data_IF_361848366682
#
_entry.id   IF_361848366682
#
_cell.length_a   1.000
_cell.length_b   1.000
_cell.length_c   1.000
_cell.angle_alpha   90.00
_cell.angle_beta   90.00
_cell.angle_gamma   90.00
#
_symmetry.space_group_name_H-M   'P 1'
#
loop_
_entity.id
_entity.type
_entity.pdbx_description
1 polymer ?
#
# COMPACT_ATOMS: atom_id res chain seq x y z
N UNK A 1 -18.34 -24.42 -25.58
CA UNK A 1 -17.25 -23.34 -25.26
C UNK A 1 -17.82 -22.73 -23.78
N UNK A 2 -17.06 -23.11 -22.62
CA UNK A 2 -17.34 -22.48 -21.41
C UNK A 2 -16.95 -21.13 -21.29
N UNK A 3 -18.03 -20.35 -21.32
CA UNK A 3 -17.27 -18.63 -20.65
C UNK A 3 -17.23 -18.42 -20.01
N UNK A 4 -15.89 -18.11 -20.01
CA UNK A 4 -14.89 -17.63 -18.54
C UNK A 4 -15.93 -16.17 -17.88
N UNK A 5 -16.75 -16.19 -16.91
CA UNK A 5 -17.75 -14.79 -16.83
C UNK A 5 -15.84 -13.99 -15.97
N UNK A 6 -14.86 -13.24 -16.32
CA UNK A 6 -14.10 -12.28 -15.47
C UNK A 6 -15.18 -12.00 -14.88
N UNK A 7 -14.50 -11.99 -13.09
CA UNK A 7 -14.93 -11.72 -11.78
C UNK A 7 -14.33 -10.15 -11.72
N UNK A 8 -15.08 -9.52 -12.05
CA UNK A 8 -14.80 -8.10 -11.96
C UNK A 8 -14.57 -7.65 -10.34
N UNK A 9 -14.10 -8.01 -9.78
CA UNK A 9 -14.50 -7.75 -7.91
C UNK A 9 -14.58 -6.49 -8.46
N UNK A 10 -15.88 -6.31 -7.57
CA UNK A 10 -15.23 -4.10 -7.85
C UNK A 10 -14.44 -3.55 -6.82
N UNK A 11 -13.36 -3.24 -7.06
CA UNK A 11 -12.21 -2.75 -6.36
C UNK A 11 -13.63 -1.82 -5.07
N UNK A 12 -13.57 -2.23 -4.09
CA UNK A 12 -13.36 -1.35 -2.97
C UNK A 12 -13.71 -0.11 -3.19
N UNK A 13 -14.31 0.87 -2.32
CA UNK A 13 -14.23 2.37 -2.46
C UNK A 13 -13.45 2.91 -1.86
N UNK A 14 -12.82 2.00 -1.03
CA UNK A 14 -11.77 2.17 0.10
C UNK A 14 -10.47 1.44 -0.35
N UNK A 15 -10.09 0.91 -1.30
CA UNK A 15 -9.20 0.37 -1.81
C UNK A 15 -8.60 1.15 -2.75
N UNK A 16 -7.06 1.58 -2.40
CA UNK A 16 -6.11 2.21 -3.18
C UNK A 16 -5.63 1.14 -4.04
N UNK A 17 -5.16 1.41 -5.33
CA UNK A 17 -4.49 1.16 -6.28
C UNK A 17 -2.89 1.91 -6.48
N UNK A 18 -1.82 0.86 -5.93
CA UNK A 18 -0.73 1.31 -6.34
C UNK A 18 0.26 0.75 -7.26
N UNK A 19 1.07 0.87 -8.16
CA UNK A 19 1.85 0.60 -8.80
C UNK A 19 3.15 0.63 -8.15
N UNK A 20 3.82 -0.24 -8.31
CA UNK A 20 4.85 -0.56 -7.46
C UNK A 20 6.13 -1.10 -8.44
N UNK A 21 7.68 -0.64 -8.66
CA UNK A 21 8.72 -1.34 -9.41
C UNK A 21 9.71 -2.13 -8.19
N UNK A 22 9.86 -3.31 -8.44
CA UNK A 22 10.85 -3.97 -7.42
C UNK A 22 11.70 -4.91 -7.95
N UNK A 23 12.89 -5.17 -6.98
CA UNK A 23 14.04 -5.93 -7.95
C UNK A 23 13.27 -7.75 -8.79
N UNK A 24 14.08 -8.22 -9.70
CA UNK A 24 13.57 -9.61 -9.94
C UNK A 24 14.10 -10.27 -8.86
N UNK A 25 14.70 -9.96 -8.39
CA UNK A 25 15.10 -10.86 -6.89
C UNK A 25 13.80 -11.24 -6.13
N UNK A 26 13.44 -10.03 -5.82
CA UNK A 26 12.10 -10.25 -4.42
C UNK A 26 11.02 -11.03 -5.65
N UNK A 27 10.70 -10.49 -6.78
CA UNK A 27 9.72 -10.52 -7.46
C UNK A 27 9.73 -12.69 -7.34
N UNK A 28 10.82 -13.10 -7.75
CA UNK A 28 11.32 -14.56 -7.91
C UNK A 28 10.94 -15.39 -6.91
N UNK A 29 10.95 -14.52 -5.14
CA UNK A 29 10.70 -15.33 -4.01
C UNK A 29 9.13 -15.08 -3.96
N UNK A 30 8.60 -13.89 -4.45
CA UNK A 30 7.08 -13.80 -3.72
C UNK A 30 5.84 -14.46 -4.70
N UNK A 31 6.56 -14.93 -6.07
CA UNK A 31 6.23 -15.65 -7.03
C UNK A 31 6.38 -17.28 -6.77
N UNK A 32 7.28 -17.79 -5.47
CA UNK A 32 7.93 -18.92 -5.50
C UNK A 32 6.50 -19.19 -3.86
N UNK A 33 6.96 -18.22 -3.27
CA UNK A 33 5.39 -18.04 -2.00
C UNK A 33 4.23 -18.29 -2.26
N UNK A 34 3.99 -17.52 -3.74
CA UNK A 34 2.50 -17.57 -4.40
C UNK A 34 2.20 -19.16 -4.90
N UNK A 35 3.30 -19.69 -5.61
CA UNK A 35 2.76 -21.05 -5.86
C UNK A 35 2.21 -22.16 -4.97
N UNK A 36 3.75 -21.65 -3.50
CA UNK A 36 3.06 -23.15 -3.17
C UNK A 36 1.74 -22.57 -2.12
N UNK A 37 1.36 -21.24 -1.99
CA UNK A 37 -0.17 -21.22 -1.53
C UNK A 37 -1.29 -20.58 -2.28
N UNK A 38 -1.08 -21.39 -3.65
CA UNK A 38 -2.16 -20.98 -4.58
C UNK A 38 -2.87 -20.01 -5.08
N UNK A 39 -1.61 -18.85 -4.75
CA UNK A 39 -2.31 -17.12 -4.74
C UNK A 39 -1.95 -16.60 -5.59
N UNK A 40 -2.05 -15.50 -5.69
CA UNK A 40 -1.18 -14.17 -7.02
C UNK A 40 -0.11 -13.69 -6.15
N UNK A 41 0.96 -13.56 -6.79
CA UNK A 41 2.41 -12.80 -5.95
C UNK A 41 1.70 -11.74 -5.07
N UNK A 42 1.15 -10.93 -6.03
CA UNK A 42 0.57 -9.26 -5.73
C UNK A 42 -0.57 -9.55 -4.54
N UNK A 43 -0.69 -10.44 -3.75
CA UNK A 43 -1.54 -10.78 -2.90
C UNK A 43 -0.27 -11.09 -1.14
N UNK A 44 0.41 -11.33 -1.63
CA UNK A 44 1.30 -11.25 -0.68
C UNK A 44 2.38 -10.05 -0.77
N UNK A 45 2.58 -9.26 -1.59
CA UNK A 45 3.00 -8.30 -1.89
C UNK A 45 2.45 -7.31 -0.66
N UNK A 46 0.94 -6.95 -1.20
CA UNK A 46 -0.34 -6.15 -0.43
C UNK A 46 -0.08 -6.68 1.04
N UNK A 47 -0.04 -8.13 2.22
CA UNK A 47 0.01 -8.75 3.01
C UNK A 47 1.72 -7.81 3.50
N UNK A 48 2.64 -8.05 2.77
CA UNK A 48 4.03 -7.27 3.42
C UNK A 48 3.76 -5.99 3.35
N UNK A 49 3.47 -5.03 2.51
CA UNK A 49 3.01 -3.91 2.29
C UNK A 49 2.29 -3.57 4.29
N UNK A 50 1.06 -4.39 4.17
CA UNK A 50 0.39 -3.88 5.59
C UNK A 50 1.06 -4.18 6.92
N UNK A 51 1.34 -6.11 6.67
CA UNK A 51 2.43 -5.96 7.45
C UNK A 51 3.66 -4.49 8.36
N UNK A 52 4.05 -4.13 7.39
CA UNK A 52 5.20 -3.23 7.69
C UNK A 52 4.72 -2.11 8.22
N UNK A 53 3.42 -1.50 7.27
CA UNK A 53 2.55 -0.31 8.14
C UNK A 53 2.20 -0.61 9.25
N UNK A 54 1.64 -1.67 9.71
CA UNK A 54 1.17 -1.66 11.12
C UNK A 54 2.67 -1.87 11.80
N UNK A 55 3.68 -2.39 11.83
CA UNK A 55 5.03 -2.56 12.47
C UNK A 55 5.60 -1.33 12.79
N UNK A 56 5.34 -0.47 11.73
CA UNK A 56 6.13 1.15 11.93
C UNK A 56 4.82 2.05 12.38
N UNK A 57 3.57 1.52 12.63
CA UNK A 57 2.56 2.82 12.68
C UNK A 57 3.07 4.40 13.81
N UNK A 58 3.32 3.62 14.93
CA UNK A 58 4.12 4.42 16.24
C UNK A 58 4.91 5.81 15.66
N UNK A 59 5.93 4.54 14.99
CA UNK A 59 7.39 5.27 14.26
C UNK A 59 6.60 6.46 13.02
N UNK A 60 5.87 5.81 12.42
CA UNK A 60 4.96 7.05 11.56
C UNK A 60 4.56 8.38 11.76
N UNK A 61 3.89 8.61 13.11
CA UNK A 61 3.22 8.83 13.79
C UNK A 61 4.14 9.82 14.74
N UNK A 62 4.81 9.64 15.17
CA UNK A 62 6.29 9.95 15.65
C UNK A 62 6.40 10.82 14.63
N UNK A 63 7.09 10.68 13.21
CA UNK A 63 8.00 11.58 12.27
C UNK A 63 6.67 12.58 11.74
N UNK A 64 5.35 12.23 11.54
CA UNK A 64 4.94 13.01 10.97
C UNK A 64 4.64 14.19 11.81
N UNK A 65 4.82 14.19 13.54
CA UNK A 65 4.60 15.15 14.87
C UNK A 65 5.46 15.84 14.39
N UNK A 66 6.80 14.84 14.66
CA UNK A 66 8.04 16.04 14.36
C UNK A 66 8.33 16.96 13.18
N UNK A 67 7.52 16.89 12.08
CA UNK A 67 7.45 17.27 11.17
C UNK A 67 6.48 18.62 10.90
N UNK A 68 5.73 18.04 11.30
CA UNK A 68 4.71 18.89 11.87
C UNK A 68 4.63 20.60 12.59
N UNK A 69 6.18 19.62 14.11
CA UNK A 69 6.20 20.86 14.88
C UNK A 69 7.48 21.78 14.03
N UNK A 70 8.52 21.22 13.24
CA UNK A 70 9.32 21.75 12.21
C UNK A 70 8.67 22.93 11.65
N UNK A 71 7.54 22.38 11.10
CA UNK A 71 6.73 23.36 10.31
C UNK A 71 5.92 24.33 10.86
N UNK A 72 5.80 24.63 12.29
CA UNK A 72 4.85 25.25 13.15
C UNK A 72 3.12 25.38 12.73
N UNK A 73 3.38 23.66 12.65
CA UNK A 73 2.14 23.77 11.97
C UNK A 73 1.21 22.24 12.89
N UNK A 74 -0.12 22.34 12.94
CA UNK A 74 -0.63 20.92 13.24
C UNK A 74 -0.60 19.86 12.70
N UNK A 75 -0.91 18.60 12.96
CA UNK A 75 -0.84 17.24 12.38
C UNK A 75 -1.59 17.62 11.62
N UNK A 76 -2.52 17.75 11.90
CA UNK A 76 -4.20 17.69 11.01
C UNK A 76 -3.67 18.27 9.81
N UNK A 77 -3.75 19.60 9.84
CA UNK A 77 -3.09 20.63 8.66
C UNK A 77 -1.68 20.00 8.10
N UNK A 78 -1.02 19.39 8.32
CA UNK A 78 -0.19 18.89 7.49
C UNK A 78 -0.38 17.95 6.69
N UNK A 79 -0.85 16.46 7.34
CA UNK A 79 -1.96 15.02 7.26
C UNK A 79 -3.09 15.43 5.84
N UNK A 80 -3.69 16.75 6.02
CA UNK A 80 -5.12 17.54 4.99
C UNK A 80 -3.96 17.97 3.43
N UNK A 81 -2.98 18.58 4.10
CA UNK A 81 -2.35 19.43 2.67
C UNK A 81 -1.64 18.02 1.73
N UNK A 82 -0.74 16.92 2.51
CA UNK A 82 -0.27 16.10 1.69
C UNK A 82 -1.69 15.23 1.03
N UNK A 83 -2.92 15.02 1.98
CA UNK A 83 -4.10 14.73 0.94
C UNK A 83 -4.56 15.49 -0.14
N UNK A 84 -4.56 16.42 0.37
CA UNK A 84 -4.93 17.34 -1.38
C UNK A 84 -3.66 17.55 -2.09
N UNK A 85 -2.80 17.47 -1.92
CA UNK A 85 -1.11 17.51 -3.12
C UNK A 85 -1.75 16.09 -3.71
N UNK A 86 -1.51 15.23 -3.08
CA UNK A 86 -2.14 13.85 -4.11
C UNK A 86 -3.28 13.70 -4.82
N UNK A 87 -4.17 13.97 -4.07
CA UNK A 87 -5.68 14.30 -5.00
C UNK A 87 -5.83 15.27 -5.95
N UNK A 88 -4.59 15.61 -6.81
CA UNK A 88 -3.78 16.81 -7.45
C UNK A 88 -3.15 16.34 -8.68
N UNK A 89 -2.82 14.60 -8.11
CA UNK A 89 -1.89 14.43 -9.26
C UNK A 89 -2.94 13.18 -10.41
#
# INVERSE_FOLDING_TARGET
>A
MKSSKKSTMAIDPHNTRLTITISKYNYKKLLHWAKIHGKQPTAFAGQIISSRLEANTSLIKEQVAEMAKSENISVEELEKRWEEEDNKL
#
